data_IF_348999056279
#
_entry.id   IF_348999056279
#
_cell.length_a   1.000
_cell.length_b   1.000
_cell.length_c   1.000
_cell.angle_alpha   90.00
_cell.angle_beta   90.00
_cell.angle_gamma   90.00
#
_symmetry.space_group_name_H-M   'P 1'
#
loop_
_entity.id
_entity.type
_entity.pdbx_description
1 polymer ?
#
# COMPACT_ATOMS: atom_id res chain seq x y z
N UNK A 1 1.02 6.48 25.56
CA UNK A 1 0.52 6.54 24.90
C UNK A 1 -0.62 5.71 23.97
N UNK A 2 -1.69 5.82 23.34
CA UNK A 2 -3.09 4.80 22.62
C UNK A 2 -2.22 4.44 21.52
N UNK A 3 -2.88 3.62 20.91
CA UNK A 3 -2.76 3.03 19.43
C UNK A 3 -3.37 4.06 18.57
N UNK A 4 -4.68 4.65 18.90
CA UNK A 4 -5.51 5.71 18.41
C UNK A 4 -4.59 6.56 18.57
N UNK A 5 -3.74 7.18 19.24
CA UNK A 5 -2.88 8.58 18.91
C UNK A 5 -1.92 8.17 17.87
N UNK A 6 -1.24 7.43 17.41
CA UNK A 6 -0.27 6.82 16.73
C UNK A 6 -0.60 7.05 15.11
N UNK A 7 -2.08 6.45 15.31
CA UNK A 7 -2.98 6.26 13.65
C UNK A 7 -3.30 7.78 12.73
N UNK A 8 -3.36 8.48 14.39
CA UNK A 8 -3.98 10.11 13.91
C UNK A 8 -2.27 10.50 13.79
N UNK A 9 -1.16 10.59 13.99
CA UNK A 9 0.29 10.76 13.73
C UNK A 9 0.54 10.10 12.39
N UNK A 10 0.33 8.69 11.85
CA UNK A 10 0.36 8.50 10.86
C UNK A 10 -0.21 8.92 9.55
N UNK A 11 -1.43 9.32 10.39
CA UNK A 11 -2.19 9.85 9.16
C UNK A 11 -2.06 11.59 8.57
N UNK A 12 -0.96 12.24 8.99
CA UNK A 12 -0.43 13.73 9.61
C UNK A 12 0.96 13.73 8.85
N UNK A 13 0.92 12.56 8.14
CA UNK A 13 2.71 12.78 7.78
C UNK A 13 2.29 12.99 6.38
N UNK A 14 3.21 14.11 6.13
CA UNK A 14 3.08 14.66 4.47
C UNK A 14 3.53 13.90 3.35
N UNK A 15 2.42 13.82 2.51
CA UNK A 15 2.75 12.94 1.48
C UNK A 15 3.64 13.48 0.45
N UNK A 16 4.55 12.41 -0.27
CA UNK A 16 5.23 12.77 -1.63
C UNK A 16 4.62 13.94 -2.40
N UNK A 17 3.11 13.62 -2.77
CA UNK A 17 2.20 14.44 -3.89
C UNK A 17 2.32 12.50 -5.36
N UNK A 18 2.29 11.81 -4.86
CA UNK A 18 2.12 10.61 -5.80
C UNK A 18 2.29 9.74 -4.82
N UNK A 19 1.19 8.47 -5.96
CA UNK A 19 0.74 7.20 -5.31
C UNK A 19 1.88 6.09 -5.61
N UNK A 20 2.78 6.02 -4.22
CA UNK A 20 4.00 4.76 -4.43
C UNK A 20 4.63 4.42 -3.20
N UNK A 21 5.48 3.99 -3.06
CA UNK A 21 6.64 3.75 -1.64
C UNK A 21 6.96 5.06 -1.40
N UNK A 22 7.54 5.31 0.09
CA UNK A 22 7.91 6.53 0.10
C UNK A 22 9.43 6.76 -0.10
N UNK A 23 10.23 5.44 -1.17
CA UNK A 23 11.19 6.22 -1.51
C UNK A 23 10.65 6.32 -3.36
N UNK A 24 9.93 6.56 -3.41
CA UNK A 24 9.17 7.35 -4.83
C UNK A 24 9.42 6.28 -6.21
N UNK A 25 9.07 4.79 -5.43
CA UNK A 25 9.16 3.36 -6.33
C UNK A 25 7.73 3.10 -6.41
N UNK A 26 7.39 1.89 -7.02
CA UNK A 26 5.68 1.21 -7.11
C UNK A 26 5.39 1.39 -5.65
N UNK A 27 4.11 1.10 -5.84
CA UNK A 27 2.98 0.78 -4.17
C UNK A 27 4.07 -0.52 -3.88
N UNK A 28 4.24 -0.78 -2.65
CA UNK A 28 4.81 -1.77 -2.04
C UNK A 28 3.39 -3.16 -1.75
N UNK A 29 2.92 -3.65 -2.46
CA UNK A 29 1.68 -4.82 -2.05
C UNK A 29 2.35 -5.54 -3.58
N UNK A 30 2.05 -6.71 -2.84
CA UNK A 30 2.79 -7.74 -3.64
C UNK A 30 1.86 -7.56 -5.60
N UNK A 31 0.46 -7.44 -5.07
CA UNK A 31 -0.02 -6.58 -6.54
C UNK A 31 1.14 -6.46 -7.69
N UNK A 32 1.69 -5.47 -6.87
CA UNK A 32 2.49 -4.83 -7.90
C UNK A 32 3.71 -5.32 -7.94
N UNK A 33 4.19 -6.24 -7.59
CA UNK A 33 5.53 -6.98 -7.70
C UNK A 33 5.62 -7.82 -8.66
N UNK A 34 4.70 -8.78 -8.77
CA UNK A 34 3.86 -9.32 -9.47
C UNK A 34 4.07 -10.09 -10.97
N UNK A 35 4.05 -8.69 -11.27
CA UNK A 35 4.55 -8.54 -12.98
C UNK A 35 5.57 -8.46 -13.48
N UNK A 36 5.92 -9.59 -13.73
CA UNK A 36 7.73 -10.14 -14.72
C UNK A 36 7.39 -9.13 -16.18
N UNK A 37 8.16 -8.54 -16.62
CA UNK A 37 8.41 -8.39 -17.89
C UNK A 37 8.10 -7.23 -18.54
N UNK A 38 6.80 -6.75 -19.45
CA UNK A 38 6.80 -5.74 -20.17
C UNK A 38 5.67 -5.19 -19.72
N UNK A 39 5.16 -5.78 -18.15
CA UNK A 39 4.08 -5.50 -17.07
C UNK A 39 4.88 -4.36 -15.94
N UNK A 40 5.84 -5.05 -15.61
CA UNK A 40 6.75 -4.60 -14.40
C UNK A 40 6.32 -3.02 -14.14
N UNK A 41 5.73 -2.82 -12.55
CA UNK A 41 5.50 -1.62 -12.56
C UNK A 41 6.59 -1.21 -11.75
N UNK A 42 7.32 -0.27 -12.27
CA UNK A 42 8.68 0.50 -11.34
C UNK A 42 8.54 1.77 -11.14
N UNK A 43 7.83 2.44 -11.38
CA UNK A 43 6.99 3.71 -11.21
C UNK A 43 6.24 4.45 -10.03
N UNK A 44 5.88 5.14 -9.13
CA UNK A 44 5.13 5.94 -8.79
C UNK A 44 3.79 6.32 -10.08
N UNK A 45 2.84 6.47 -9.27
CA UNK A 45 1.63 7.74 -9.81
C UNK A 45 1.14 8.80 -9.66
N UNK A 46 1.38 9.81 -10.76
CA UNK A 46 0.68 11.23 -9.98
C UNK A 46 -0.42 11.33 -10.04
N UNK A 47 -1.38 10.62 -10.58
CA UNK A 47 -2.95 10.40 -10.31
C UNK A 47 -3.69 9.28 -9.59
N UNK A 48 -5.00 9.34 -9.36
CA UNK A 48 -5.38 8.18 -8.75
C UNK A 48 -6.24 7.74 -9.85
N UNK A 49 -6.34 8.27 -11.49
CA UNK A 49 -6.77 7.47 -12.51
C UNK A 49 -5.34 6.60 -13.20
N UNK A 50 -4.26 7.31 -13.03
CA UNK A 50 -3.32 6.31 -13.24
C UNK A 50 -2.81 5.01 -12.45
N UNK A 51 -3.43 5.12 -11.03
CA UNK A 51 -3.36 4.07 -10.26
C UNK A 51 -3.95 2.73 -10.12
N UNK A 52 -5.40 3.17 -10.66
CA UNK A 52 -6.41 2.90 -10.80
C UNK A 52 -6.75 1.70 -12.48
N UNK A 53 -6.15 2.70 -13.14
CA UNK A 53 -5.73 1.96 -14.50
C UNK A 53 -4.65 0.71 -14.66
N UNK A 54 -3.83 0.85 -13.59
CA UNK A 54 -2.41 -0.11 -13.29
C UNK A 54 -3.51 -1.14 -12.82
N UNK A 55 -4.18 -1.00 -11.68
CA UNK A 55 -4.77 -2.07 -10.90
C UNK A 55 -5.24 -2.81 -11.68
N UNK A 56 -5.90 -2.36 -12.64
CA UNK A 56 -6.99 -3.05 -13.78
C UNK A 56 -6.48 -3.83 -14.12
N UNK A 57 -5.10 -3.16 -15.09
CA UNK A 57 -4.20 -3.82 -15.63
C UNK A 57 -3.63 -4.84 -15.92
N UNK A 58 -3.43 -4.63 -13.89
CA UNK A 58 -2.62 -6.07 -13.51
C UNK A 58 -3.70 -7.09 -13.32
N UNK A 59 -4.89 -6.89 -12.70
CA UNK A 59 -6.21 -7.89 -13.05
C UNK A 59 -6.47 -8.66 -14.05
N UNK A 60 -6.50 -7.98 -15.46
CA UNK A 60 -7.04 -8.17 -16.83
C UNK A 60 -5.37 -9.39 -17.25
N UNK A 61 -4.69 -9.01 -16.87
CA UNK A 61 -3.17 -9.43 -16.69
C UNK A 61 -3.01 -10.94 -16.00
N UNK A 62 -3.36 -10.69 -15.07
CA UNK A 62 -3.21 -12.08 -13.86
C UNK A 62 -4.15 -12.87 -14.08
N UNK A 63 -5.70 -12.60 -14.19
CA UNK A 63 -6.48 -13.60 -14.36
C UNK A 63 -7.56 -13.92 -15.82
N UNK A 64 -6.66 -12.60 -16.87
CA UNK A 64 -7.89 -13.47 -18.01
C UNK A 64 -9.02 -13.80 -18.10
N UNK A 65 -9.40 -14.18 -19.19
CA UNK A 65 -10.72 -14.41 -19.47
C UNK A 65 -11.50 -15.76 -18.27
N UNK A 66 -10.77 -16.48 -17.13
CA UNK A 66 -11.60 -16.51 -16.34
C UNK A 66 -12.01 -16.00 -15.52
N UNK A 67 -11.76 -14.39 -15.11
CA UNK A 67 -12.40 -13.49 -14.03
C UNK A 67 -12.78 -12.50 -15.15
N UNK A 68 -12.66 -12.33 -16.63
CA UNK A 68 -13.59 -11.28 -17.02
C UNK A 68 -14.76 -10.58 -16.68
N UNK A 69 -15.46 -10.74 -15.99
CA UNK A 69 -16.86 -10.12 -15.50
C UNK A 69 -16.80 -9.97 -13.78
N UNK A 70 -15.68 -10.06 -13.52
CA UNK A 70 -15.08 -9.43 -12.26
C UNK A 70 -14.02 -8.14 -12.90
N UNK A 71 -13.27 -8.41 -13.46
CA UNK A 71 -12.53 -7.63 -14.01
C UNK A 71 -13.60 -6.16 -14.83
N UNK A 72 -14.84 -6.83 -15.60
CA UNK A 72 -15.45 -6.20 -16.15
C UNK A 72 -15.84 -4.69 -14.98
N UNK A 73 -16.96 -5.66 -14.15
CA UNK A 73 -16.60 -4.75 -12.81
C UNK A 73 -16.05 -3.70 -12.18
N UNK A 74 -15.10 -4.24 -11.82
CA UNK A 74 -13.72 -3.49 -11.59
C UNK A 74 -13.53 -2.28 -12.41
N UNK A 75 -13.46 -2.69 -13.15
CA UNK A 75 -13.21 -1.66 -14.19
C UNK A 75 -14.33 -0.37 -14.27
N UNK A 76 -15.61 -0.53 -13.62
CA UNK A 76 -16.87 0.44 -13.69
C UNK A 76 -16.18 0.77 -12.61
N UNK A 77 -16.59 0.36 -11.23
CA UNK A 77 -16.25 0.47 -9.92
C UNK A 77 -15.33 1.27 -9.57
N UNK A 78 -13.78 0.91 -9.90
CA UNK A 78 -12.72 1.14 -9.45
C UNK A 78 -12.37 3.08 -9.26
N UNK A 79 -12.80 3.64 -10.59
CA UNK A 79 -12.56 4.76 -10.71
C UNK A 79 -13.25 5.88 -10.20
N UNK A 80 -14.88 5.17 -9.42
CA UNK A 80 -15.55 5.81 -8.91
C UNK A 80 -15.09 5.56 -7.71
N UNK A 81 -15.03 4.82 -6.71
CA UNK A 81 -14.28 4.50 -5.41
C UNK A 81 -12.81 4.76 -5.24
N UNK A 82 -12.21 4.83 -5.68
CA UNK A 82 -10.85 4.86 -5.29
C UNK A 82 -10.66 6.89 -6.11
N UNK A 83 -11.78 7.48 -6.30
CA UNK A 83 -11.72 8.97 -6.55
C UNK A 83 -11.62 9.74 -5.49
N UNK A 84 -10.52 10.34 -4.98
CA UNK A 84 -10.53 11.54 -3.90
C UNK A 84 -10.11 12.62 -4.37
N UNK A 85 -9.52 13.25 -3.82
CA UNK A 85 -9.52 14.65 -4.09
C UNK A 85 -7.68 14.67 -4.53
N UNK A 86 -7.18 13.95 -5.07
CA UNK A 86 -5.90 13.94 -5.67
C UNK A 86 -4.52 13.86 -4.41
N UNK A 87 -5.30 13.88 -3.13
CA UNK A 87 -3.76 14.14 -2.19
C UNK A 87 -3.64 12.30 -1.59
N UNK A 88 -2.55 11.79 -2.17
CA UNK A 88 -2.19 10.89 -1.45
C UNK A 88 -2.30 10.53 0.12
N UNK A 89 -2.42 9.82 0.95
CA UNK A 89 -2.57 9.75 2.12
C UNK A 89 -1.39 8.03 2.21
N UNK A 90 -0.81 8.69 3.46
CA UNK A 90 0.40 7.13 4.30
C UNK A 90 -0.61 6.22 4.63
N UNK A 91 -0.46 4.66 4.14
CA UNK A 91 -0.93 3.65 4.48
C UNK A 91 -0.28 2.94 4.81
N UNK A 92 -0.49 2.26 6.03
CA UNK A 92 0.67 0.82 5.72
C UNK A 92 0.51 -0.28 5.21
N UNK A 93 -0.66 -0.66 4.52
CA UNK A 93 -0.98 -1.99 3.49
C UNK A 93 -1.80 -3.18 4.27
N UNK A 94 -0.69 -3.30 5.28
CA UNK A 94 -0.67 -4.34 5.94
C UNK A 94 -1.27 -4.29 7.65
N UNK A 95 -2.18 -3.63 7.63
CA UNK A 95 -2.52 -3.24 9.21
C UNK A 95 -3.04 -4.19 10.37
N UNK A 96 -2.38 -5.38 10.89
CA UNK A 96 -2.58 -6.32 11.77
C UNK A 96 -1.91 -6.36 12.75
N UNK A 97 -2.64 -7.58 13.76
CA UNK A 97 -2.17 -7.17 15.12
C UNK A 97 -0.49 -7.66 15.11
N UNK A 98 -0.45 -8.75 14.49
CA UNK A 98 0.99 -9.33 14.09
C UNK A 98 2.17 -8.39 13.15
N UNK A 99 1.49 -7.18 13.44
CA UNK A 99 2.85 -6.03 12.57
C UNK A 99 2.40 -5.24 13.59
N UNK A 100 2.36 -4.83 14.79
CA UNK A 100 2.01 -3.80 15.90
C UNK A 100 3.17 -4.00 17.31
N UNK A 101 4.42 -4.35 17.68
CA UNK A 101 4.91 -4.20 18.47
C UNK A 101 4.18 -3.13 19.62
N UNK A 102 3.91 -3.73 20.80
CA UNK A 102 3.85 -3.44 22.11
C UNK A 102 5.10 -3.56 23.47
N UNK A 103 5.49 -2.36 23.41
CA UNK A 103 6.34 -2.03 24.67
C UNK A 103 6.09 -1.75 25.62
N UNK A 104 6.22 -2.62 26.67
CA UNK A 104 5.99 -2.54 28.15
C UNK A 104 7.13 -1.94 28.96
N UNK A 105 6.91 -0.56 29.69
CA UNK A 105 7.95 -0.03 30.42
C UNK A 105 8.75 -0.84 31.44
N UNK A 106 8.46 -1.90 31.33
CA UNK A 106 9.62 -3.04 32.28
C UNK A 106 10.33 -3.59 31.40
N UNK A 107 11.60 -3.55 31.46
CA UNK A 107 12.43 -4.76 31.21
C UNK A 107 13.89 -4.94 29.62
N UNK A 108 14.44 -3.69 30.52
CA UNK A 108 15.89 -3.48 29.65
C UNK A 108 16.67 -4.27 31.52
N UNK A 109 16.92 -5.73 31.05
CA UNK A 109 18.00 -6.39 32.19
C UNK A 109 19.01 -6.63 30.78
N UNK A 110 20.15 -5.60 31.24
CA UNK A 110 21.28 -6.17 30.15
C UNK A 110 21.57 -7.51 30.92
N UNK A 111 21.33 -8.17 29.59
CA UNK A 111 22.76 -9.22 30.00
C UNK A 111 23.75 -8.97 29.52
N UNK A 112 24.86 -9.00 30.70
CA UNK A 112 26.30 -8.86 30.64
C UNK A 112 26.49 -10.27 30.64
N UNK A 113 26.55 -11.14 29.44
CA UNK A 113 27.36 -12.38 29.55
C UNK A 113 29.04 -12.19 29.83
N UNK A 114 29.29 -12.12 30.43
CA UNK A 114 30.92 -11.82 31.26
C UNK A 114 31.04 -13.89 30.97
N UNK A 115 32.08 -14.30 30.57
CA UNK A 115 32.60 -15.74 29.77
C UNK A 115 33.44 -15.82 28.91
#
# INVERSE_FOLDING_TARGET
>A
MTLRTYFHQLRQLQHPGYFGSIAGGPPLDDMFSVTQGAHEVKISFATEDELTECIIRIRVTETGERMAHKTRYQQHILPTVLRGDSSPVFTHNDFQRKNVMVHSPMGRQSLSTTQ
#
